data_IF_828553106833
#
_entry.id   IF_828553106833
#
_cell.length_a   1.000
_cell.length_b   1.000
_cell.length_c   1.000
_cell.angle_alpha   90.00
_cell.angle_beta   90.00
_cell.angle_gamma   90.00
#
_symmetry.space_group_name_H-M   'P 1'
#
loop_
_entity.id
_entity.type
_entity.pdbx_description
1 polymer ?
#
# COMPACT_ATOMS: atom_id res chain seq x y z
N UNK A 1 -46.53 -85.28 -10.42
CA UNK A 1 -46.53 -85.74 -11.30
C UNK A 1 -47.22 -84.95 -12.43
N UNK A 2 -45.80 -83.89 -13.07
CA UNK A 2 -45.26 -84.30 -14.57
C UNK A 2 -46.25 -83.71 -15.42
N UNK A 3 -46.28 -83.18 -16.33
CA UNK A 3 -45.48 -82.37 -16.52
C UNK A 3 -45.79 -82.51 -18.36
N UNK A 4 -45.86 -81.70 -19.45
CA UNK A 4 -44.82 -81.97 -20.59
C UNK A 4 -44.87 -80.73 -21.10
N UNK A 5 -43.91 -79.94 -22.06
CA UNK A 5 -43.98 -79.13 -23.00
C UNK A 5 -44.53 -79.23 -23.99
N UNK A 6 -45.10 -77.61 -24.57
CA UNK A 6 -44.96 -78.01 -26.34
C UNK A 6 -44.58 -76.43 -26.40
N UNK A 7 -43.33 -76.68 -27.21
CA UNK A 7 -42.36 -75.99 -27.74
C UNK A 7 -43.75 -75.35 -29.19
N UNK A 8 -43.92 -73.97 -29.12
CA UNK A 8 -44.72 -72.79 -30.34
C UNK A 8 -43.96 -73.27 -31.21
N UNK A 9 -44.31 -74.17 -32.15
CA UNK A 9 -44.46 -74.31 -33.52
C UNK A 9 -44.10 -73.30 -34.16
N UNK A 10 -43.47 -72.09 -34.41
CA UNK A 10 -43.95 -70.96 -35.38
C UNK A 10 -43.66 -71.62 -36.56
N UNK A 11 -44.42 -71.46 -36.88
CA UNK A 11 -44.66 -71.37 -38.69
C UNK A 11 -42.57 -71.27 -39.48
N UNK A 12 -42.26 -71.87 -39.97
CA UNK A 12 -41.00 -71.26 -40.86
C UNK A 12 -40.88 -69.52 -41.39
N UNK A 13 -41.98 -69.42 -42.06
CA UNK A 13 -42.58 -68.00 -42.34
C UNK A 13 -42.45 -66.70 -41.48
N UNK A 14 -42.93 -67.42 -40.48
CA UNK A 14 -42.80 -66.23 -39.41
C UNK A 14 -41.62 -66.27 -38.47
N UNK A 15 -40.84 -66.88 -38.40
CA UNK A 15 -39.23 -67.20 -38.03
C UNK A 15 -38.34 -65.75 -38.72
N UNK A 16 -38.46 -66.35 -40.27
CA UNK A 16 -38.03 -66.01 -40.85
C UNK A 16 -38.66 -63.99 -41.35
N UNK A 17 -39.68 -63.98 -40.91
CA UNK A 17 -40.25 -62.70 -40.95
C UNK A 17 -40.14 -61.88 -39.53
N UNK A 18 -39.73 -62.38 -38.33
CA UNK A 18 -39.02 -62.02 -37.38
C UNK A 18 -38.01 -61.77 -37.03
N UNK A 19 -37.19 -62.38 -37.65
CA UNK A 19 -36.13 -62.71 -38.01
C UNK A 19 -35.41 -60.91 -38.59
N UNK A 20 -36.10 -61.09 -39.78
CA UNK A 20 -35.83 -59.35 -40.61
C UNK A 20 -36.24 -58.38 -40.17
N UNK A 21 -37.51 -58.51 -39.37
CA UNK A 21 -37.62 -57.34 -38.51
C UNK A 21 -36.79 -56.90 -37.62
N UNK A 22 -36.24 -58.15 -36.98
CA UNK A 22 -35.53 -57.60 -35.97
C UNK A 22 -33.86 -57.11 -36.91
N UNK A 23 -33.55 -57.76 -37.59
CA UNK A 23 -32.88 -57.18 -38.43
C UNK A 23 -32.53 -55.85 -38.74
N UNK A 24 -33.63 -55.35 -39.18
CA UNK A 24 -34.17 -53.93 -39.86
C UNK A 24 -34.14 -53.31 -39.07
N UNK A 25 -34.27 -53.87 -37.44
CA UNK A 25 -34.66 -53.00 -36.20
C UNK A 25 -33.12 -52.55 -35.70
N UNK A 26 -32.38 -53.44 -35.53
CA UNK A 26 -30.93 -53.24 -35.54
C UNK A 26 -30.08 -52.76 -36.17
N UNK A 27 -30.26 -52.71 -38.15
CA UNK A 27 -29.14 -51.81 -38.71
C UNK A 27 -30.20 -50.54 -38.00
N UNK A 28 -31.46 -50.03 -38.19
CA UNK A 28 -31.89 -48.80 -37.74
C UNK A 28 -31.51 -47.85 -36.27
N UNK A 29 -30.93 -49.21 -35.43
CA UNK A 29 -30.38 -48.49 -34.13
C UNK A 29 -28.95 -48.67 -34.39
N UNK A 30 -28.47 -49.33 -34.97
CA UNK A 30 -26.79 -48.95 -35.13
C UNK A 30 -26.63 -48.42 -36.00
N UNK A 31 -27.38 -47.33 -36.81
CA UNK A 31 -26.91 -46.15 -38.03
C UNK A 31 -27.41 -44.98 -36.55
N UNK A 32 -28.42 -45.19 -35.85
CA UNK A 32 -28.67 -43.92 -34.80
C UNK A 32 -27.39 -44.06 -34.12
N UNK A 33 -26.89 -44.96 -33.29
CA UNK A 33 -25.78 -44.65 -32.63
C UNK A 33 -24.94 -44.79 -32.95
N UNK A 34 -24.37 -45.06 -34.71
CA UNK A 34 -23.29 -44.30 -35.30
C UNK A 34 -23.58 -42.78 -35.84
N UNK A 35 -24.40 -42.46 -35.60
CA UNK A 35 -25.14 -41.17 -35.98
C UNK A 35 -24.92 -40.21 -34.73
N UNK A 36 -25.41 -40.66 -33.47
CA UNK A 36 -24.99 -40.19 -32.89
C UNK A 36 -23.57 -39.42 -32.04
N UNK A 37 -22.84 -41.07 -32.38
CA UNK A 37 -21.60 -41.18 -31.92
C UNK A 37 -20.55 -40.42 -33.22
N UNK A 38 -21.40 -39.86 -34.12
CA UNK A 38 -20.97 -39.15 -35.10
C UNK A 38 -21.09 -37.36 -34.72
N UNK A 39 -21.99 -37.37 -34.40
CA UNK A 39 -22.56 -35.92 -33.49
C UNK A 39 -21.61 -35.58 -32.75
N UNK A 40 -21.42 -36.58 -31.28
CA UNK A 40 -20.65 -36.24 -30.24
C UNK A 40 -19.46 -36.14 -30.29
N UNK A 41 -18.46 -36.19 -32.13
CA UNK A 41 -17.42 -36.22 -32.64
C UNK A 41 -17.34 -34.82 -33.32
N UNK A 42 -18.31 -34.22 -33.62
CA UNK A 42 -18.76 -33.10 -34.83
C UNK A 42 -18.84 -31.94 -34.36
N UNK A 43 -19.28 -31.83 -32.67
CA UNK A 43 -19.31 -30.70 -32.07
C UNK A 43 -18.50 -30.30 -31.38
N UNK A 44 -17.48 -29.27 -31.91
CA UNK A 44 -16.08 -28.98 -31.68
C UNK A 44 -16.58 -27.64 -30.66
N UNK A 45 -16.25 -28.15 -29.46
CA UNK A 45 -16.24 -26.56 -28.00
C UNK A 45 -16.27 -25.56 -29.14
N UNK A 46 -16.95 -24.81 -29.02
CA UNK A 46 -16.35 -23.33 -29.52
C UNK A 46 -15.39 -22.86 -29.33
N UNK A 47 -14.48 -22.94 -30.05
CA UNK A 47 -12.81 -22.58 -29.65
C UNK A 47 -12.82 -21.53 -29.39
N UNK A 48 -13.53 -20.61 -30.24
CA UNK A 48 -13.75 -19.30 -29.51
C UNK A 48 -14.00 -19.31 -27.66
N UNK A 49 -14.91 -19.55 -27.47
CA UNK A 49 -15.23 -19.63 -25.68
C UNK A 49 -14.49 -20.05 -24.99
N UNK A 50 -13.60 -21.54 -25.64
CA UNK A 50 -12.18 -22.15 -24.38
C UNK A 50 -11.07 -20.66 -25.05
N UNK A 51 -11.05 -20.10 -26.18
CA UNK A 51 -10.13 -18.79 -26.02
C UNK A 51 -10.37 -17.70 -25.25
N UNK A 52 -11.61 -17.34 -25.43
CA UNK A 52 -12.13 -16.03 -24.25
C UNK A 52 -12.02 -16.52 -23.02
N UNK A 53 -12.77 -17.77 -22.48
CA UNK A 53 -12.02 -18.32 -21.15
C UNK A 53 -10.82 -18.47 -20.68
N UNK A 54 -10.01 -18.55 -21.48
CA UNK A 54 -8.51 -18.49 -21.11
C UNK A 54 -7.95 -17.08 -20.95
N UNK A 55 -8.85 -16.30 -21.69
CA UNK A 55 -7.46 -15.22 -22.05
C UNK A 55 -8.47 -14.11 -20.83
N UNK A 56 -9.88 -14.19 -20.15
CA UNK A 56 -10.14 -13.85 -18.75
C UNK A 56 -9.59 -14.31 -17.93
N UNK A 57 -9.45 -15.69 -18.08
CA UNK A 57 -8.47 -16.36 -16.50
C UNK A 57 -7.39 -15.94 -16.40
N UNK A 58 -6.76 -15.46 -17.76
CA UNK A 58 -5.29 -14.64 -17.59
C UNK A 58 -5.03 -13.55 -17.03
N UNK A 59 -6.16 -12.34 -17.79
CA UNK A 59 -6.23 -11.44 -17.08
C UNK A 59 -7.07 -10.86 -15.57
N UNK A 60 -7.77 -12.03 -15.07
CA UNK A 60 -7.90 -11.96 -14.09
C UNK A 60 -6.70 -12.16 -12.62
N UNK A 61 -5.84 -13.07 -13.57
CA UNK A 61 -3.99 -13.32 -12.69
C UNK A 61 -3.56 -11.75 -12.86
N UNK A 62 -3.34 -11.65 -13.89
CA UNK A 62 -2.81 -10.00 -14.03
C UNK A 62 -3.45 -8.67 -12.99
N UNK A 63 -4.50 -8.66 -13.35
CA UNK A 63 -5.35 -7.74 -12.15
C UNK A 63 -5.15 -8.14 -11.13
N UNK A 64 -4.98 -9.44 -10.37
CA UNK A 64 -4.42 -9.77 -8.62
C UNK A 64 -3.36 -9.25 -8.75
N UNK A 65 -2.13 -9.48 -9.60
CA UNK A 65 -0.58 -9.09 -9.15
C UNK A 65 -0.82 -7.42 -9.24
N UNK A 66 -1.32 -6.89 -10.13
CA UNK A 66 -1.81 -5.17 -10.53
C UNK A 66 -1.79 -5.13 -9.11
N UNK A 67 -3.08 -5.31 -8.13
CA UNK A 67 -3.65 -4.85 -7.37
C UNK A 67 -2.68 -5.24 -6.03
N UNK A 68 -1.86 -6.34 -6.11
CA UNK A 68 -0.91 -6.28 -5.04
C UNK A 68 0.03 -5.25 -4.93
N UNK A 69 0.21 -5.16 -6.22
CA UNK A 69 1.69 -4.29 -6.60
C UNK A 69 1.00 -2.77 -6.03
N UNK A 70 -0.52 -2.39 -6.41
CA UNK A 70 -0.74 -1.20 -6.14
C UNK A 70 -0.67 -0.78 -4.42
N UNK A 71 -1.05 -1.91 -3.79
CA UNK A 71 -1.24 -1.97 -2.30
C UNK A 71 0.38 -1.69 -1.94
N UNK A 72 1.19 -2.51 -2.45
CA UNK A 72 2.56 -2.42 -1.64
C UNK A 72 3.33 -1.08 -1.74
N UNK A 73 3.20 -0.03 -3.03
CA UNK A 73 3.16 0.98 -3.53
C UNK A 73 2.52 2.09 -2.59
N UNK A 74 1.41 1.73 -2.35
CA UNK A 74 0.37 2.78 -1.70
C UNK A 74 1.16 2.89 0.14
N UNK A 75 1.22 1.14 0.39
CA UNK A 75 1.62 0.98 1.53
C UNK A 75 3.28 1.67 1.66
N UNK A 76 4.39 1.69 0.62
CA UNK A 76 5.65 2.51 0.49
C UNK A 76 5.48 3.78 0.54
N UNK A 77 4.27 4.17 0.06
CA UNK A 77 3.91 6.08 0.21
C UNK A 77 3.51 6.60 1.36
N UNK A 78 2.99 5.79 2.52
CA UNK A 78 2.48 5.99 3.62
C UNK A 78 4.07 5.94 4.29
N UNK A 79 4.66 5.17 4.44
CA UNK A 79 5.81 5.30 5.34
C UNK A 79 6.58 6.01 4.77
N UNK A 80 7.04 6.53 3.45
CA UNK A 80 7.91 7.64 2.77
C UNK A 80 7.24 8.78 3.98
N UNK A 81 5.88 9.30 3.60
CA UNK A 81 5.03 10.33 4.06
C UNK A 81 5.40 10.52 5.36
N UNK A 82 5.21 9.65 6.42
CA UNK A 82 5.70 9.16 7.57
C UNK A 82 6.85 9.56 8.18
N UNK A 83 7.80 9.18 7.49
CA UNK A 83 9.14 9.43 8.02
C UNK A 83 9.71 11.17 7.17
N UNK A 84 8.99 11.61 6.07
CA UNK A 84 8.67 12.86 6.25
C UNK A 84 8.37 13.76 7.07
N UNK A 85 6.92 13.34 7.63
CA UNK A 85 6.27 14.08 8.36
C UNK A 85 7.15 14.63 9.85
N UNK A 86 8.27 13.00 10.28
CA UNK A 86 9.02 13.33 11.56
C UNK A 86 9.83 13.99 10.88
N UNK A 87 10.79 14.03 9.94
CA UNK A 87 11.46 14.76 9.55
C UNK A 87 11.31 16.28 9.23
N UNK A 88 10.54 16.64 9.18
CA UNK A 88 9.52 18.02 9.09
C UNK A 88 9.77 18.69 10.16
N UNK A 89 9.03 17.72 11.37
CA UNK A 89 8.78 18.46 12.80
C UNK A 89 10.15 18.47 13.34
N UNK A 90 11.39 17.44 13.00
CA UNK A 90 12.42 17.80 13.44
C UNK A 90 13.28 19.41 13.11
N UNK A 91 13.10 19.00 12.07
CA UNK A 91 13.60 20.69 10.86
C UNK A 91 12.78 21.82 12.10
N UNK A 92 11.67 21.98 11.85
CA UNK A 92 11.62 23.33 12.68
C UNK A 92 11.39 23.07 14.07
N UNK A 93 11.88 21.89 14.75
CA UNK A 93 12.57 22.21 16.23
C UNK A 93 14.19 22.43 16.17
N UNK A 94 14.90 22.25 15.16
CA UNK A 94 16.46 22.69 14.90
C UNK A 94 16.05 24.37 14.47
N UNK A 95 15.00 24.74 13.83
CA UNK A 95 14.83 26.09 13.26
C UNK A 95 14.84 26.67 14.86
N UNK A 96 13.94 26.01 16.24
CA UNK A 96 13.45 26.91 17.08
C UNK A 96 14.94 27.46 17.51
N UNK A 97 15.16 25.95 18.05
CA UNK A 97 16.60 25.89 18.69
C UNK A 97 18.06 26.73 18.11
N UNK A 98 17.91 26.90 16.66
CA UNK A 98 18.97 27.69 16.63
C UNK A 98 18.70 29.64 16.17
N UNK A 99 17.58 29.69 16.26
CA UNK A 99 17.05 30.94 16.89
C UNK A 99 17.24 31.56 18.19
N UNK A 100 16.77 30.38 18.77
CA UNK A 100 17.47 31.11 20.32
C UNK A 100 18.67 30.79 20.59
N UNK A 101 19.69 30.47 20.19
CA UNK A 101 21.07 30.12 20.27
C UNK A 101 21.84 31.42 19.75
N UNK A 102 20.90 31.93 18.13
CA UNK A 102 21.60 32.99 17.77
C UNK A 102 21.09 33.99 18.77
N UNK A 103 19.74 34.15 18.76
CA UNK A 103 19.62 35.49 19.88
C UNK A 103 20.63 35.49 21.06
N UNK A 104 20.96 34.14 21.90
CA UNK A 104 21.79 34.25 22.75
C UNK A 104 23.14 34.96 22.66
N UNK A 105 23.89 34.23 21.37
CA UNK A 105 24.69 34.78 20.60
C UNK A 105 25.08 36.46 20.59
N UNK A 106 24.07 36.54 19.91
CA UNK A 106 24.10 38.20 19.62
C UNK A 106 24.07 39.45 20.87
N UNK A 107 22.87 38.52 21.96
CA UNK A 107 23.57 39.52 23.54
C UNK A 107 24.51 38.88 23.85
N UNK A 108 25.05 37.64 23.97
CA UNK A 108 26.67 37.73 24.36
C UNK A 108 27.55 38.26 23.17
N UNK A 109 28.09 38.91 22.40
CA UNK A 109 28.41 39.80 21.45
C UNK A 109 28.13 40.96 22.23
N UNK A 110 26.88 41.95 22.47
CA UNK A 110 27.04 42.73 22.68
C UNK A 110 27.36 43.11 24.17
N UNK A 111 27.10 42.07 25.14
CA UNK A 111 27.69 42.38 26.60
C UNK A 111 29.31 42.20 26.43
N UNK A 112 30.17 41.91 25.54
CA UNK A 112 31.22 41.38 24.99
C UNK A 112 32.35 42.95 24.78
N UNK A 113 31.07 43.39 23.77
CA UNK A 113 31.53 44.98 23.14
C UNK A 113 31.61 45.82 24.28
N UNK A 114 30.19 45.54 25.04
CA UNK A 114 29.90 47.12 26.35
C UNK A 114 31.02 46.70 27.16
N UNK A 115 31.48 45.37 27.31
CA UNK A 115 32.79 44.95 27.72
C UNK A 115 34.01 45.85 27.19
N UNK A 116 34.31 45.45 26.61
CA UNK A 116 35.61 45.95 25.33
C UNK A 116 35.44 47.65 25.80
N UNK A 117 34.59 48.47 25.42
CA UNK A 117 34.04 49.72 25.21
C UNK A 117 34.44 50.30 27.25
N UNK A 118 33.94 49.88 28.23
CA UNK A 118 34.18 49.84 29.42
C UNK A 118 35.82 50.09 29.83
N UNK A 119 36.71 48.78 29.38
CA UNK A 119 37.94 48.86 29.23
C UNK A 119 38.73 50.32 28.50
N UNK A 120 38.35 50.32 27.09
CA UNK A 120 38.67 51.60 26.65
C UNK A 120 38.53 52.68 27.24
N UNK A 121 37.13 53.29 27.97
CA UNK A 121 36.81 54.58 28.51
C UNK A 121 38.19 54.88 29.86
N UNK A 122 37.82 53.43 30.57
CA UNK A 122 38.80 53.62 31.70
C UNK A 122 40.53 53.65 31.16
N UNK A 123 40.93 53.08 30.21
CA UNK A 123 42.11 53.44 29.68
C UNK A 123 42.21 54.88 29.30
N UNK A 124 40.77 55.59 28.67
CA UNK A 124 41.13 57.41 28.49
C UNK A 124 40.89 58.04 29.57
N UNK A 125 40.77 57.23 31.43
CA UNK A 125 40.89 57.92 32.13
C UNK A 125 39.28 58.87 32.44
N UNK A 126 38.16 58.19 30.96
CA UNK A 126 36.84 58.59 31.03
C UNK A 126 35.99 57.60 31.69
N UNK A 127 36.32 58.07 33.46
CA UNK A 127 35.40 57.48 34.53
C UNK A 127 33.87 57.76 34.48
N UNK A 128 33.28 58.96 34.06
CA UNK A 128 31.87 59.02 33.83
C UNK A 128 31.20 58.15 32.80
N UNK A 129 31.99 57.79 31.63
CA UNK A 129 31.73 56.73 30.65
C UNK A 129 31.50 55.68 31.17
N UNK A 130 32.66 55.34 31.43
CA UNK A 130 32.83 53.97 32.08
C UNK A 130 31.90 53.38 32.89
N UNK A 131 31.17 54.61 33.94
CA UNK A 131 30.23 54.22 34.70
C UNK A 131 28.83 54.05 34.10
N UNK A 132 28.47 54.93 33.10
CA UNK A 132 27.28 54.63 32.13
C UNK A 132 27.35 53.03 31.24
N UNK A 133 28.70 52.88 31.04
CA UNK A 133 28.36 51.90 29.79
C UNK A 133 28.60 50.52 31.09
N UNK A 134 28.99 50.71 32.77
CA UNK A 134 28.24 49.88 33.53
C UNK A 134 26.90 49.55 33.85
N UNK A 135 26.49 50.74 34.02
CA UNK A 135 25.05 50.19 33.97
C UNK A 135 23.94 49.79 32.74
N UNK A 136 24.69 49.84 32.16
CA UNK A 136 24.07 49.42 30.63
C UNK A 136 23.91 48.34 30.40
N UNK A 137 25.57 47.55 30.91
CA UNK A 137 25.67 46.36 30.69
C UNK A 137 24.58 45.44 31.72
N UNK A 138 24.81 46.07 32.98
CA UNK A 138 23.82 45.52 34.03
C UNK A 138 22.16 45.39 33.68
N UNK A 139 21.83 46.59 32.73
CA UNK A 139 20.36 46.50 32.13
C UNK A 139 20.35 45.66 31.74
N UNK A 140 21.08 45.14 30.39
CA UNK A 140 21.46 44.66 29.19
C UNK A 140 21.33 42.90 29.82
N UNK A 141 21.91 42.49 30.85
CA UNK A 141 22.32 41.26 31.74
C UNK A 141 20.86 40.90 32.37
N UNK A 142 20.34 41.98 33.44
CA UNK A 142 18.81 41.73 33.47
C UNK A 142 17.56 41.13 32.64
N UNK A 143 17.46 42.10 31.49
CA UNK A 143 16.89 41.98 30.53
C UNK A 143 16.98 40.79 30.18
N UNK A 144 17.96 40.08 29.82
CA UNK A 144 18.32 38.61 29.30
C UNK A 144 17.63 37.67 30.27
N UNK A 145 17.59 38.06 31.92
CA UNK A 145 17.56 36.86 32.73
C UNK A 145 16.03 36.35 32.70
N UNK A 146 15.10 37.75 32.74
CA UNK A 146 13.61 37.78 32.32
C UNK A 146 13.39 37.11 31.42
N UNK A 147 14.48 37.51 30.23
CA UNK A 147 13.45 36.30 28.83
C UNK A 147 14.05 35.16 28.61
N UNK A 148 15.13 34.48 29.67
CA UNK A 148 15.14 33.45 29.70
C UNK A 148 14.04 32.09 30.65
N UNK A 149 13.66 33.08 32.13
CA UNK A 149 13.29 32.40 32.85
C UNK A 149 11.71 32.25 32.04
N UNK A 150 11.01 33.18 31.35
CA UNK A 150 10.11 32.90 30.48
C UNK A 150 9.55 31.54 29.60
N UNK A 151 11.01 31.20 29.11
CA UNK A 151 11.26 29.93 28.27
C UNK A 151 10.91 28.54 28.63
N UNK A 152 11.23 28.60 30.67
CA UNK A 152 11.06 27.31 30.86
C UNK A 152 10.01 26.90 31.56
N UNK A 153 8.94 27.30 30.73
CA UNK A 153 7.64 26.12 31.35
C UNK A 153 7.43 25.25 30.29
N UNK A 154 7.30 24.00 31.26
CA UNK A 154 7.67 22.11 30.03
C UNK A 154 6.51 22.16 29.48
N UNK A 155 7.25 22.23 28.36
CA UNK A 155 6.11 21.44 27.30
C UNK A 155 6.51 19.95 27.47
N UNK A 156 5.85 19.09 28.79
CA UNK A 156 6.26 18.10 28.79
C UNK A 156 4.98 17.89 29.01
N UNK A 157 3.50 18.38 28.94
CA UNK A 157 2.41 17.59 28.64
C UNK A 157 1.44 16.62 27.76
N UNK A 158 1.53 15.22 27.50
CA UNK A 158 0.85 13.96 26.46
C UNK A 158 2.13 14.12 24.88
N UNK A 159 2.51 12.67 25.34
CA UNK A 159 2.01 11.64 24.80
C UNK A 159 2.97 10.31 25.51
#
# INVERSE_FOLDING_TARGET
MFGCASQTRCCPKERKLRARKAAIALKGVKRRLLFSQRLSKLLPMNTRTVKINATITRLKREMKEIREQQNSIREGQRQVKERFDDVLSECEKLRDETQLITQQSICTGFRLALMFQILKARQNNDFTKAAQLTTSLRELIAQQKNQNSAAEEPKFAAR
#
